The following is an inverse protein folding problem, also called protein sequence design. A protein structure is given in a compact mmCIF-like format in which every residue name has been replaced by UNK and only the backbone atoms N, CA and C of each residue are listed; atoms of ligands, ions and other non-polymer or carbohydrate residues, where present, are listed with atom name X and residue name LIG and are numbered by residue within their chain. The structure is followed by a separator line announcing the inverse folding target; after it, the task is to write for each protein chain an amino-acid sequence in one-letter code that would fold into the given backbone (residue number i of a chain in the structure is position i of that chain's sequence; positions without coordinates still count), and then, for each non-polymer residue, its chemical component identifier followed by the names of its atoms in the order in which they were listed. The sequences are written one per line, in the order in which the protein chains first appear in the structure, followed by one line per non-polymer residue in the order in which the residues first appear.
data_IF_559232539816
#
_entry.id   IF_559232539816
#
_cell.length_a   1.000
_cell.length_b   1.000
_cell.length_c   1.000
_cell.angle_alpha   90.00
_cell.angle_beta   90.00
_cell.angle_gamma   90.00
#
_symmetry.space_group_name_H-M   'P 1'
#
loop_
_entity.id
_entity.type
_entity.pdbx_description
1 polymer ?
#
# COMPACT_ATOMS: atom_id res chain seq x y z
N UNK A 1 21.12 -12.45 -8.83
CA UNK A 1 19.66 -11.69 -8.71
C UNK A 1 20.07 -11.08 -9.82
N UNK A 2 18.96 -11.23 -11.46
CA UNK A 2 19.07 -10.35 -12.03
C UNK A 2 18.78 -8.78 -12.17
N UNK A 3 19.38 -8.26 -12.70
CA UNK A 3 18.46 -6.61 -12.58
C UNK A 3 17.02 -6.20 -12.17
N UNK A 4 16.52 -7.37 -13.31
CA UNK A 4 15.22 -7.16 -13.73
C UNK A 4 14.36 -7.63 -12.13
N UNK A 5 15.05 -8.67 -11.70
CA UNK A 5 14.14 -9.27 -10.28
C UNK A 5 14.28 -7.61 -9.12
N UNK A 6 15.40 -7.11 -9.17
CA UNK A 6 15.42 -5.92 -8.09
C UNK A 6 14.48 -5.17 -8.19
N UNK A 7 14.49 -4.46 -10.24
CA UNK A 7 13.63 -3.22 -10.15
C UNK A 7 12.21 -3.63 -9.88
N UNK A 8 11.64 -5.00 -10.26
CA UNK A 8 10.55 -5.47 -9.40
C UNK A 8 10.14 -5.56 -8.17
N UNK A 9 11.10 -5.57 -7.38
CA UNK A 9 10.92 -5.70 -5.92
C UNK A 9 10.72 -4.27 -5.64
N UNK A 10 11.43 -3.23 -6.12
CA UNK A 10 11.83 -2.02 -5.62
C UNK A 10 10.73 -1.11 -6.07
N UNK A 11 9.83 -1.79 -7.02
CA UNK A 11 8.61 -1.42 -7.37
C UNK A 11 7.48 -1.70 -6.62
N UNK A 12 7.22 -2.56 -6.30
CA UNK A 12 6.80 -2.96 -5.73
C UNK A 12 6.77 -2.77 -3.93
N UNK A 13 7.88 -2.40 -3.20
CA UNK A 13 7.88 -1.63 -2.38
C UNK A 13 7.42 -0.14 -2.16
N UNK A 14 7.60 0.66 -3.26
CA UNK A 14 7.39 1.95 -3.50
C UNK A 14 6.03 1.81 -3.45
N UNK A 15 4.91 1.17 -4.38
CA UNK A 15 3.62 0.83 -3.56
C UNK A 15 3.19 0.28 -2.46
N UNK A 16 3.42 0.36 -1.49
CA UNK A 16 3.45 -0.16 -0.43
C UNK A 16 4.34 0.45 1.05
N UNK A 17 2.94 0.24 2.23
CA UNK A 17 3.71 1.17 3.52
C UNK A 17 3.36 0.21 4.29
N UNK A 18 4.23 0.66 5.24
CA UNK A 18 4.44 -0.56 6.57
C UNK A 18 3.15 0.53 7.54
N UNK A 19 2.63 -0.21 7.78
CA UNK A 19 1.85 0.12 9.03
C UNK A 19 1.05 -0.72 10.06
N UNK A 20 0.18 -0.36 10.96
CA UNK A 20 -0.46 -1.20 11.85
C UNK A 20 -1.87 -1.61 10.95
N UNK A 21 -1.90 -2.88 11.39
CA UNK A 21 -3.06 -3.45 10.64
C UNK A 21 -4.24 -3.25 11.77
N UNK A 22 -4.99 -2.87 11.71
CA UNK A 22 -6.27 -2.69 12.81
C UNK A 22 -7.44 -4.14 12.67
N UNK A 23 -6.85 -4.90 11.37
CA UNK A 23 -8.08 -6.03 11.49
C UNK A 23 -6.73 -7.79 11.97
N UNK A 24 -5.75 -7.23 11.97
CA UNK A 24 -5.07 -8.46 12.56
C UNK A 24 -3.91 -8.34 13.71
N UNK A 25 -3.73 -7.22 13.82
CA UNK A 25 -3.42 -6.45 15.19
C UNK A 25 -1.97 -6.42 15.26
N UNK A 26 -1.85 -6.76 13.62
CA UNK A 26 0.13 -6.71 13.29
C UNK A 26 0.51 -5.66 12.88
N UNK A 27 2.05 -5.17 12.76
CA UNK A 27 2.42 -3.97 12.12
C UNK A 27 2.99 -4.88 10.95
N UNK A 28 2.57 -4.80 9.34
CA UNK A 28 2.72 -5.40 8.28
C UNK A 28 2.49 -4.32 6.94
N UNK A 29 3.13 -4.45 5.89
CA UNK A 29 3.20 -3.73 4.51
C UNK A 29 1.05 -4.14 3.88
N UNK A 30 0.98 -2.82 3.88
CA UNK A 30 -0.07 -2.30 3.27
C UNK A 30 0.34 -1.88 1.56
N UNK A 31 -0.15 -2.40 0.88
CA UNK A 31 -0.17 -1.88 -0.92
C UNK A 31 -1.17 -1.62 -1.58
N UNK A 32 -1.24 -0.68 -2.15
CA UNK A 32 -1.96 0.40 -2.17
C UNK A 32 -2.99 -0.78 -3.68
N UNK A 33 -3.82 -0.87 -3.89
CA UNK A 33 -4.88 -1.71 -4.68
C UNK A 33 -5.32 -0.99 -6.01
N UNK A 34 -6.23 0.14 -5.50
CA UNK A 34 -7.04 0.72 -6.30
C UNK A 34 -6.94 2.59 -5.50
N UNK A 35 -7.59 3.94 -6.60
CA UNK A 35 -7.54 4.88 -6.49
C UNK A 35 -9.25 5.14 -5.90
N UNK A 36 -9.50 5.48 -4.71
CA UNK A 36 -11.38 5.57 -4.84
C UNK A 36 -11.22 7.42 -4.99
N UNK A 37 -10.46 7.98 -4.93
CA UNK A 37 -10.74 9.86 -5.19
C UNK A 37 -9.85 10.53 -5.27
N UNK A 38 -9.83 11.61 -5.90
CA UNK A 38 -8.65 12.51 -6.52
C UNK A 38 -9.01 13.95 -5.75
N UNK A 39 -8.97 14.47 -5.17
CA UNK A 39 -9.12 16.02 -4.67
C UNK A 39 -8.46 16.74 -3.91
N UNK A 40 -8.34 18.07 -4.51
CA UNK A 40 -7.69 19.14 -3.89
C UNK A 40 -6.17 18.71 -3.11
N UNK A 41 -5.63 18.38 -4.14
CA UNK A 41 -4.21 17.80 -4.09
C UNK A 41 -4.50 16.71 -2.65
N UNK A 42 -5.38 15.68 -2.27
CA UNK A 42 -5.01 14.31 -1.54
C UNK A 42 -5.88 13.08 -2.59
N UNK A 43 -5.05 12.31 -2.34
CA UNK A 43 -5.32 11.00 -2.61
C UNK A 43 -6.09 10.09 -2.22
N UNK A 44 -6.98 9.73 -2.08
CA UNK A 44 -7.48 7.86 -1.10
C UNK A 44 -7.35 7.02 -2.46
N UNK A 45 -6.79 6.41 -1.38
CA UNK A 45 -6.34 4.78 -1.72
C UNK A 45 -6.93 3.94 -1.26
N UNK A 46 -7.28 2.75 -1.60
CA UNK A 46 -7.90 1.86 -1.04
C UNK A 46 -6.32 0.80 -0.96
N UNK A 47 -5.95 0.31 0.35
CA UNK A 47 -4.72 -0.35 0.50
C UNK A 47 -5.27 -1.83 1.34
N UNK A 48 -4.38 -2.95 0.80
CA UNK A 48 -4.60 -4.26 1.07
C UNK A 48 -3.10 -4.56 2.01
N UNK A 49 -3.60 -5.10 3.33
CA UNK A 49 -2.63 -5.59 4.41
C UNK A 49 -2.35 -6.84 3.54
N UNK A 50 -1.08 -7.16 3.57
CA UNK A 50 -0.41 -8.14 3.01
C UNK A 50 -0.29 -9.64 3.86
N UNK A 51 -0.52 -9.07 5.08
CA UNK A 51 -0.73 -10.54 6.26
C UNK A 51 -2.31 -10.81 6.14
N UNK A 52 -3.29 -9.99 6.26
CA UNK A 52 -4.58 -10.69 6.27
C UNK A 52 -5.40 -10.62 5.49
N UNK A 53 -4.79 -9.51 4.49
CA UNK A 53 -5.70 -9.03 3.29
C UNK A 53 -7.13 -8.22 3.23
N UNK A 54 -7.07 -7.71 4.57
CA UNK A 54 -8.19 -6.65 4.60
C UNK A 54 -8.18 -5.68 3.80
N UNK A 55 -8.91 -5.19 3.58
CA UNK A 55 -9.10 -3.59 2.99
C UNK A 55 -9.02 -2.47 3.92
N UNK A 56 -8.40 -0.99 3.68
CA UNK A 56 -8.86 -0.22 4.38
C UNK A 56 -8.27 1.26 3.23
N UNK A 57 -9.53 2.49 3.29
CA UNK A 57 -8.88 3.28 2.65
C UNK A 57 -7.61 4.28 3.45
N UNK A 58 -6.85 5.09 2.85
CA UNK A 58 -5.72 5.85 3.11
C UNK A 58 -5.24 7.17 2.49
N UNK A 59 -5.28 8.02 3.00
CA UNK A 59 -5.24 9.46 2.31
C UNK A 59 -3.75 9.54 2.10
N UNK A 60 -3.27 9.74 0.59
CA UNK A 60 -2.16 9.90 0.28
C UNK A 60 -2.57 11.50 0.20
N UNK A 61 -1.11 12.29 0.58
CA UNK A 61 -1.24 13.83 0.41
C UNK A 61 0.14 14.25 -0.32
N UNK A 62 0.44 14.73 -1.22
CA UNK A 62 1.73 14.56 -1.73
C UNK A 62 2.37 16.20 -1.84
#
# INVERSE_FOLDING_TARGET
MQADELAFLEEMIESAELLDCTACGEDTLHVHEEVNSIAGGVTEVIMRCASCLSTRPHLLID
#
